data_IF_216462214613
#
_entry.id   IF_216462214613
#
_cell.length_a   1.000
_cell.length_b   1.000
_cell.length_c   1.000
_cell.angle_alpha   90.00
_cell.angle_beta   90.00
_cell.angle_gamma   90.00
#
_symmetry.space_group_name_H-M   'P 1'
#
loop_
_entity.id
_entity.type
_entity.pdbx_description
1 polymer ?
#
# COMPACT_ATOMS: atom_id res chain seq x y z
N UNK A 1 18.27 -4.87 -6.82
CA UNK A 1 17.35 -5.66 -6.45
C UNK A 1 17.09 -6.04 -5.04
N UNK A 2 16.38 -5.67 -4.48
CA UNK A 2 16.12 -5.42 -2.83
C UNK A 2 14.98 -6.75 -2.71
N UNK A 3 14.58 -7.53 -2.17
CA UNK A 3 14.32 -8.35 -1.40
C UNK A 3 14.17 -8.48 0.23
N UNK A 4 13.28 -8.28 1.11
CA UNK A 4 11.93 -7.73 0.92
C UNK A 4 11.76 -6.72 -0.01
N UNK A 5 10.50 -6.69 -0.68
CA UNK A 5 10.26 -5.16 -1.92
C UNK A 5 10.14 -4.41 -1.08
N UNK A 6 10.45 -2.88 -1.20
CA UNK A 6 10.41 -1.22 -0.35
C UNK A 6 8.65 -1.42 -0.54
N UNK A 7 8.60 -0.44 0.59
CA UNK A 7 7.12 -0.70 1.23
C UNK A 7 5.90 -0.10 0.34
N UNK A 8 6.99 1.37 -0.37
CA UNK A 8 6.03 2.14 -1.01
C UNK A 8 6.14 2.22 -2.36
N UNK A 9 4.66 2.43 -2.77
CA UNK A 9 4.88 1.98 -4.70
C UNK A 9 4.08 3.32 -5.66
N UNK A 10 4.35 3.62 -6.20
CA UNK A 10 3.66 4.21 -7.34
C UNK A 10 3.50 3.83 -8.55
N UNK A 11 2.10 3.50 -8.67
CA UNK A 11 1.40 3.11 -10.61
C UNK A 11 1.38 4.08 -11.36
N UNK A 12 2.50 4.14 -12.28
CA UNK A 12 2.11 4.63 -13.77
C UNK A 12 1.19 5.01 -14.10
N UNK A 13 -0.12 3.49 -13.86
CA UNK A 13 -1.83 3.65 -14.23
C UNK A 13 -2.39 4.17 -13.08
N UNK A 14 -3.45 4.78 -13.12
CA UNK A 14 -4.45 4.98 -12.77
C UNK A 14 -5.53 3.71 -12.39
N UNK A 15 -5.47 3.07 -10.72
CA UNK A 15 -6.12 1.80 -10.95
C UNK A 15 -6.71 2.45 -9.57
N UNK A 16 -8.56 2.45 -10.38
CA UNK A 16 -9.59 3.19 -9.86
C UNK A 16 -9.78 4.39 -8.83
N UNK A 17 -8.99 5.55 -9.58
CA UNK A 17 -8.66 6.08 -8.68
C UNK A 17 -7.43 6.65 -8.05
N UNK A 18 -6.89 5.15 -7.93
CA UNK A 18 -5.71 5.16 -7.31
C UNK A 18 -4.56 5.01 -7.61
N UNK A 19 -3.09 6.22 -7.14
CA UNK A 19 -1.62 6.20 -7.66
C UNK A 19 -0.79 5.60 -6.87
N UNK A 20 -1.04 5.47 -5.51
CA UNK A 20 0.00 5.51 -4.27
C UNK A 20 -0.63 4.02 -3.69
N UNK A 21 0.45 3.36 -3.60
CA UNK A 21 0.44 2.16 -2.66
C UNK A 21 1.43 1.69 -1.82
N UNK A 22 0.73 0.76 -0.60
CA UNK A 22 1.89 0.12 -0.05
C UNK A 22 2.07 -1.03 -0.05
N UNK A 23 2.75 -1.74 -0.21
CA UNK A 23 3.42 -3.28 -0.10
C UNK A 23 2.90 -3.44 1.50
N UNK A 24 2.01 -4.43 1.35
CA UNK A 24 1.36 -5.02 2.84
C UNK A 24 1.64 -6.69 3.22
N UNK A 25 1.92 -7.43 1.83
CA UNK A 25 2.43 -9.05 1.57
C UNK A 25 3.19 -9.16 0.71
N UNK A 26 4.15 -10.26 0.79
CA UNK A 26 5.03 -10.69 0.07
C UNK A 26 5.61 -11.45 0.25
N UNK A 27 5.59 -12.65 -0.97
CA UNK A 27 5.50 -14.06 -1.22
C UNK A 27 6.42 -14.48 -2.59
N UNK A 28 6.12 -15.81 -1.97
CA UNK A 28 7.01 -17.10 -3.29
C UNK A 28 8.29 -16.67 -3.81
N UNK A 29 8.93 -18.03 -4.39
CA UNK A 29 10.60 -18.28 -4.38
C UNK A 29 11.01 -17.40 -5.66
N UNK A 30 11.97 -16.58 -6.24
CA UNK A 30 12.34 -16.50 -7.51
C UNK A 30 11.78 -15.64 -8.09
N UNK A 31 11.63 -15.95 -9.71
CA UNK A 31 10.89 -15.95 -10.50
C UNK A 31 8.91 -15.41 -10.36
N UNK A 32 8.58 -16.66 -8.88
CA UNK A 32 7.50 -16.38 -8.81
C UNK A 32 6.69 -15.94 -7.93
N UNK A 33 7.89 -14.80 -7.22
CA UNK A 33 7.46 -13.89 -6.28
C UNK A 33 6.25 -12.77 -6.40
N UNK A 34 5.68 -12.30 -5.54
CA UNK A 34 4.22 -11.41 -5.81
C UNK A 34 4.82 -10.86 -4.45
N UNK A 35 3.90 -9.54 -4.94
CA UNK A 35 3.79 -8.80 -3.66
C UNK A 35 2.00 -8.11 -3.45
N UNK A 36 1.20 -8.19 -2.80
CA UNK A 36 0.06 -7.26 -2.20
C UNK A 36 0.35 -6.27 -2.10
N UNK A 37 0.31 -5.05 -3.07
CA UNK A 37 -0.23 -3.88 -2.74
C UNK A 37 -1.69 -3.15 -2.38
N UNK A 38 -1.48 -2.31 -1.16
CA UNK A 38 -3.00 -1.65 -1.32
C UNK A 38 -2.96 -0.08 -1.30
N UNK A 39 -3.97 0.70 -1.59
CA UNK A 39 -4.37 1.78 -2.03
C UNK A 39 -4.21 2.66 -0.26
N UNK A 40 -3.14 3.68 -0.38
CA UNK A 40 -2.84 4.18 0.58
C UNK A 40 -4.05 5.74 1.18
N UNK A 41 -4.60 5.86 0.22
CA UNK A 41 -5.36 6.74 0.46
C UNK A 41 -7.05 6.38 1.36
N UNK A 42 -7.80 5.30 0.51
CA UNK A 42 -8.81 4.83 1.40
C UNK A 42 -8.67 2.97 1.57
N UNK A 43 -7.71 2.56 1.15
CA UNK A 43 -7.47 1.21 1.56
C UNK A 43 -8.38 0.30 0.94
N UNK A 44 -9.14 0.94 -0.21
CA UNK A 44 -10.16 0.14 -0.77
C UNK A 44 -9.65 -0.88 -2.35
N UNK A 45 -8.26 -0.17 -2.78
CA UNK A 45 -7.71 -0.88 -3.67
C UNK A 45 -6.87 -1.74 -3.61
N UNK A 46 -6.88 -3.27 -3.52
CA UNK A 46 -5.69 -4.11 -3.22
C UNK A 46 -5.67 -4.74 -4.66
N UNK A 47 -4.36 -4.80 -4.51
CA UNK A 47 -3.74 -5.82 -6.30
C UNK A 47 -2.19 -6.33 -5.66
N UNK A 48 -2.44 -7.65 -6.50
CA UNK A 48 -1.37 -8.31 -6.33
C UNK A 48 -0.60 -8.95 -7.50
N UNK A 49 0.39 -8.09 -7.45
CA UNK A 49 1.22 -8.16 -8.41
C UNK A 49 2.33 -8.80 -8.90
N UNK A 50 2.90 -9.60 -9.68
CA UNK A 50 4.11 -10.35 -10.13
C UNK A 50 5.23 -9.58 -10.02
N UNK A 51 6.22 -10.05 -9.23
CA UNK A 51 7.05 -9.16 -8.80
C UNK A 51 8.18 -9.04 -10.59
N UNK A 52 8.08 -9.94 -11.08
CA UNK A 52 8.45 -9.77 -12.76
C UNK A 52 7.59 -8.04 -13.49
N UNK A 53 6.65 -8.06 -13.05
CA UNK A 53 5.60 -6.45 -13.41
C UNK A 53 6.18 -5.43 -12.72
N UNK A 54 6.22 -5.41 -11.32
CA UNK A 54 6.56 -4.52 -9.93
C UNK A 54 7.62 -3.88 -10.48
N UNK A 55 8.66 -4.84 -10.97
CA UNK A 55 10.30 -4.11 -11.04
C UNK A 55 10.26 -3.71 -12.52
N UNK A 56 9.16 -3.72 -13.41
CA UNK A 56 9.02 -2.96 -14.73
C UNK A 56 8.49 -1.39 -14.34
N UNK A 57 9.48 -0.28 -14.96
CA UNK A 57 10.13 0.52 -14.70
C UNK A 57 8.42 1.57 -15.30
N UNK A 58 8.11 1.13 -16.64
CA UNK A 58 6.55 1.14 -17.59
C UNK A 58 5.25 1.17 -16.95
N UNK A 59 5.43 0.47 -15.60
CA UNK A 59 4.48 0.09 -14.98
C UNK A 59 3.92 0.58 -13.18
N UNK A 60 5.41 0.39 -12.98
CA UNK A 60 5.44 0.71 -11.20
C UNK A 60 6.84 1.42 -10.92
N UNK A 61 6.59 2.07 -9.78
CA UNK A 61 7.74 3.17 -9.43
C UNK A 61 8.10 2.73 -7.84
N UNK A 62 9.31 2.58 -7.79
CA UNK A 62 9.68 2.45 -6.18
C UNK A 62 9.55 3.93 -5.34
N UNK A 63 8.80 3.78 -4.63
CA UNK A 63 8.52 5.46 -3.55
C UNK A 63 7.56 5.65 -3.72
N UNK A 64 7.18 6.69 -3.52
CA UNK A 64 5.93 7.43 -3.79
C UNK A 64 6.56 8.95 -4.04
N UNK A 65 6.31 9.00 -5.32
CA UNK A 65 6.09 9.90 -6.69
C UNK A 65 5.95 11.69 -5.89
N UNK A 66 6.98 12.07 -5.47
CA UNK A 66 6.39 13.73 -4.75
C UNK A 66 6.56 14.67 -6.27
N UNK A 67 7.28 14.07 -7.28
CA UNK A 67 6.77 15.18 -8.44
C UNK A 67 5.56 15.38 -9.14
N UNK A 68 4.81 14.48 -9.01
CA UNK A 68 3.37 14.73 -9.38
C UNK A 68 2.47 14.23 -8.74
N UNK A 69 2.84 14.82 -7.62
CA UNK A 69 2.15 15.52 -6.21
C UNK A 69 0.98 16.58 -6.92
N UNK A 70 -0.18 15.56 -7.36
CA UNK A 70 -1.21 16.86 -7.56
C UNK A 70 -2.25 17.33 -6.45
N UNK A 71 -2.80 17.85 -6.31
CA UNK A 71 -2.79 18.32 -5.27
C UNK A 71 -4.08 17.43 -4.76
N UNK A 72 -4.31 17.19 -3.24
CA UNK A 72 -5.13 16.56 -2.68
C UNK A 72 -6.51 16.27 -3.02
N UNK A 73 -7.16 15.45 -4.01
CA UNK A 73 -8.83 16.16 -3.60
C UNK A 73 -8.78 15.69 -2.33
N UNK A 74 -10.07 16.80 -1.92
CA UNK A 74 -10.04 16.89 -0.25
C UNK A 74 -10.09 15.52 0.10
N UNK A 75 -9.56 15.23 1.51
CA UNK A 75 -9.66 13.80 1.96
C UNK A 75 -11.40 13.41 2.65
N UNK A 76 -12.03 12.57 1.51
CA UNK A 76 -13.04 12.05 2.00
C UNK A 76 -13.25 11.13 3.34
N UNK A 77 -13.33 11.74 4.24
CA UNK A 77 -12.93 10.66 5.96
C UNK A 77 -14.71 10.46 6.06
N UNK A 78 -14.61 9.20 5.45
CA UNK A 78 -16.31 8.66 5.13
C UNK A 78 -16.46 8.05 6.73
N UNK A 79 -17.23 8.90 7.71
CA UNK A 79 -17.30 8.55 9.18
C UNK A 79 -17.84 6.95 9.51
N UNK A 80 -17.94 6.17 8.42
CA UNK A 80 -18.22 4.97 8.41
C UNK A 80 -16.32 3.69 8.68
N UNK A 81 -16.14 4.14 10.10
CA UNK A 81 -15.06 2.76 10.09
C UNK A 81 -15.31 1.26 9.53
N UNK A 82 -15.20 0.87 8.68
CA UNK A 82 -15.35 -0.10 7.85
C UNK A 82 -14.33 -1.22 8.57
N UNK A 83 -15.03 -2.04 9.51
CA UNK A 83 -14.09 -2.93 9.91
C UNK A 83 -13.98 -4.32 8.98
N UNK A 84 -12.57 -4.20 8.56
CA UNK A 84 -12.08 -5.12 7.74
C UNK A 84 -11.57 -6.67 8.63
N UNK A 85 -12.55 -7.57 8.72
CA UNK A 85 -12.82 -8.41 9.29
C UNK A 85 -11.51 -9.39 9.29
N UNK A 86 -10.73 -9.75 7.79
CA UNK A 86 -10.32 -10.75 6.79
C UNK A 86 -9.04 -10.86 6.27
N UNK A 87 -8.19 -10.58 6.83
CA UNK A 87 -6.64 -10.87 6.56
C UNK A 87 -6.08 -12.51 6.98
N UNK A 88 -6.30 -12.96 6.07
CA UNK A 88 -5.38 -14.53 6.09
C UNK A 88 -4.21 -14.72 6.66
N UNK A 89 -3.43 -13.72 5.87
CA UNK A 89 -1.93 -13.97 6.10
C UNK A 89 -1.48 -11.97 6.71
N UNK A 90 -0.49 -12.47 8.28
CA UNK A 90 -0.28 -11.28 9.01
C UNK A 90 1.66 -11.69 8.23
N UNK A 91 2.04 -10.63 7.99
CA UNK A 91 3.02 -10.08 7.14
C UNK A 91 4.11 -10.17 8.02
N UNK A 92 5.14 -10.51 8.93
CA UNK A 92 5.97 -10.70 9.79
C UNK A 92 6.41 -9.19 9.58
N UNK A 93 7.20 -8.82 8.54
CA UNK A 93 7.99 -7.32 8.19
C UNK A 93 7.61 -6.42 8.20
N UNK A 94 6.75 -6.25 8.02
CA UNK A 94 5.49 -4.95 7.93
C UNK A 94 5.39 -3.86 9.22
N UNK A 95 6.01 -4.74 10.10
CA UNK A 95 6.15 -4.25 11.66
C UNK A 95 4.40 -3.75 11.87
N UNK A 96 3.03 -4.41 11.38
CA UNK A 96 2.04 -3.88 11.22
C UNK A 96 1.11 -5.32 11.92
N UNK A 97 0.83 -5.51 13.21
CA UNK A 97 0.15 -5.89 14.07
C UNK A 97 -0.55 -4.44 14.31
N UNK A 98 -1.67 -4.43 13.72
CA UNK A 98 -2.78 -3.68 13.50
C UNK A 98 -4.00 -4.06 14.47
N UNK A 99 -3.66 -3.88 15.76
CA UNK A 99 -5.15 -3.73 16.24
C UNK A 99 -5.68 -2.55 16.19
N UNK A 100 -6.64 -2.24 15.36
CA UNK A 100 -7.78 -1.11 14.95
C UNK A 100 -8.07 -0.32 16.31
N UNK A 101 -7.17 0.15 17.34
CA UNK A 101 -7.96 0.73 18.00
C UNK A 101 -7.24 2.40 18.25
N UNK A 102 -7.91 3.32 18.67
CA UNK A 102 -7.94 4.64 18.49
C UNK A 102 -6.57 4.93 19.66
N UNK A 103 -5.85 4.10 20.01
CA UNK A 103 -4.38 4.26 21.14
C UNK A 103 -3.19 3.42 20.38
N UNK A 104 -3.30 3.12 19.03
CA UNK A 104 -2.28 2.70 17.93
C UNK A 104 -1.93 3.76 16.96
N UNK A 105 -2.25 4.56 16.86
CA UNK A 105 -2.25 5.74 15.88
C UNK A 105 -0.90 6.47 15.61
N UNK A 106 -0.03 6.67 14.86
CA UNK A 106 1.03 6.72 15.36
C UNK A 106 1.59 8.18 15.31
N UNK A 107 1.96 8.71 16.09
CA UNK A 107 2.42 10.21 16.50
C UNK A 107 2.69 11.24 15.10
N UNK A 108 2.70 10.95 14.21
CA UNK A 108 2.44 11.67 13.16
C UNK A 108 1.15 12.44 12.86
N UNK A 109 0.48 11.34 13.47
CA UNK A 109 -1.39 12.04 12.89
C UNK A 109 -1.77 12.90 14.38
N UNK A 110 -0.95 13.42 15.07
CA UNK A 110 -1.29 14.29 16.25
C UNK A 110 -1.64 15.76 16.27
N UNK A 111 -2.56 16.15 14.80
CA UNK A 111 -2.70 17.26 14.57
C UNK A 111 -3.80 17.65 13.47
N UNK A 112 -5.10 17.13 14.27
CA UNK A 112 -6.34 17.87 13.77
C UNK A 112 -7.09 17.95 15.27
#
# INVERSE_FOLDING_TARGET
>A
MNWPPVKAWTSKNNLNGQIYFVAINYGGELLKRWVILMSVLDSNVVVKVPWSQLVDISNWEAGWDEIYYREPSELVNNKSDVETTNFSYPSIDSGLTIPISQKTIRPWFNEI
#
